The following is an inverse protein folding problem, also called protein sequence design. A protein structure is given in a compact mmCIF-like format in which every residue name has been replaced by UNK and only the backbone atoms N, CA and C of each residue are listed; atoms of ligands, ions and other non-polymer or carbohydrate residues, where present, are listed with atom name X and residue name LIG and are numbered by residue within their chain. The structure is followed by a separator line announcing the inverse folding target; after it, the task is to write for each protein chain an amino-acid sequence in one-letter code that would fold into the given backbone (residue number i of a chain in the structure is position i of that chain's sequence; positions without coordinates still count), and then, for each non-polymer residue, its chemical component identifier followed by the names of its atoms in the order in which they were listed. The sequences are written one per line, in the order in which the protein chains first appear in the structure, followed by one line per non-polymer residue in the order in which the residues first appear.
data_IF_965365011146
#
_entry.id   IF_965365011146
#
_cell.length_a   1.000
_cell.length_b   1.000
_cell.length_c   1.000
_cell.angle_alpha   90.00
_cell.angle_beta   90.00
_cell.angle_gamma   90.00
#
_symmetry.space_group_name_H-M   'P 1'
#
loop_
_entity.id
_entity.type
_entity.pdbx_description
1 polymer ?
#
# COMPACT_ATOMS: atom_id res chain seq x y z
N UNK A 1 -23.12 -65.42 -55.27
CA UNK A 1 -23.65 -65.27 -53.36
C UNK A 1 -25.04 -64.21 -53.12
N UNK A 2 -25.93 -64.83 -52.76
CA UNK A 2 -26.51 -65.21 -52.25
C UNK A 2 -27.04 -63.84 -50.92
N UNK A 3 -28.22 -63.60 -51.34
CA UNK A 3 -29.72 -62.45 -51.09
C UNK A 3 -29.02 -62.96 -49.16
N UNK A 4 -29.53 -61.80 -48.59
CA UNK A 4 -30.18 -61.48 -47.31
C UNK A 4 -30.41 -60.17 -46.59
N UNK A 5 -31.95 -60.13 -46.92
CA UNK A 5 -32.19 -58.86 -46.43
C UNK A 5 -32.35 -58.85 -44.81
N UNK A 6 -32.33 -57.94 -43.60
CA UNK A 6 -32.41 -58.05 -42.26
C UNK A 6 -33.07 -57.14 -41.53
N UNK A 7 -34.02 -57.02 -41.12
CA UNK A 7 -34.67 -56.01 -40.46
C UNK A 7 -34.18 -55.83 -38.89
N UNK A 8 -34.85 -54.79 -37.62
CA UNK A 8 -35.39 -54.71 -36.71
C UNK A 8 -33.86 -55.07 -35.06
N UNK A 9 -34.09 -53.87 -34.80
CA UNK A 9 -34.29 -53.99 -33.64
C UNK A 9 -34.21 -52.57 -32.81
N UNK A 10 -34.96 -51.89 -32.16
CA UNK A 10 -35.03 -50.82 -31.16
C UNK A 10 -34.25 -51.24 -29.97
N UNK A 11 -33.48 -50.09 -29.64
CA UNK A 11 -32.93 -49.90 -28.10
C UNK A 11 -33.32 -48.79 -27.43
N UNK A 12 -34.47 -48.65 -26.84
CA UNK A 12 -34.79 -47.55 -25.57
C UNK A 12 -33.59 -47.21 -24.80
N UNK A 13 -33.34 -46.24 -25.33
CA UNK A 13 -32.47 -45.63 -23.80
C UNK A 13 -33.25 -44.29 -24.10
N UNK A 14 -33.43 -44.27 -22.09
CA UNK A 14 -34.20 -42.92 -21.81
C UNK A 14 -32.92 -41.65 -22.06
N UNK A 15 -33.76 -40.14 -22.11
CA UNK A 15 -32.66 -39.01 -22.18
C UNK A 15 -31.55 -38.94 -20.73
N UNK A 16 -30.55 -39.16 -21.82
CA UNK A 16 -29.32 -38.54 -20.34
C UNK A 16 -29.84 -37.01 -20.61
N UNK A 17 -29.34 -36.96 -18.81
CA UNK A 17 -29.95 -35.95 -17.73
C UNK A 17 -29.12 -34.43 -18.41
N UNK A 18 -29.94 -33.85 -18.03
CA UNK A 18 -29.52 -32.20 -18.41
C UNK A 18 -28.54 -32.31 -16.97
N UNK A 19 -26.98 -32.46 -17.65
CA UNK A 19 -26.18 -32.09 -16.84
C UNK A 19 -26.43 -29.88 -16.10
N UNK A 20 -26.76 -30.56 -14.61
CA UNK A 20 -27.16 -29.15 -13.96
C UNK A 20 -26.00 -28.02 -14.12
N UNK A 21 -26.29 -26.89 -15.05
CA UNK A 21 -25.54 -25.63 -15.56
C UNK A 21 -25.07 -25.62 -13.94
N UNK A 22 -23.92 -25.13 -13.32
CA UNK A 22 -23.07 -25.50 -12.07
C UNK A 22 -23.41 -23.68 -12.37
N UNK A 23 -24.63 -23.33 -11.21
CA UNK A 23 -25.00 -21.81 -11.13
C UNK A 23 -23.50 -21.17 -10.06
N UNK A 24 -22.30 -21.27 -10.78
CA UNK A 24 -21.95 -20.48 -10.29
C UNK A 24 -22.22 -19.01 -10.80
N UNK A 25 -23.29 -18.78 -10.57
CA UNK A 25 -23.95 -17.06 -10.28
C UNK A 25 -23.69 -16.63 -9.07
N UNK A 26 -22.94 -15.80 -9.06
CA UNK A 26 -22.46 -14.76 -8.09
C UNK A 26 -23.31 -13.80 -8.32
N UNK A 27 -24.58 -13.96 -8.14
CA UNK A 27 -25.61 -12.92 -7.54
C UNK A 27 -25.17 -11.18 -7.76
N UNK A 28 -24.92 -10.60 -8.41
CA UNK A 28 -24.16 -9.64 -8.38
C UNK A 28 -25.43 -8.67 -8.03
N UNK A 29 -26.28 -9.12 -6.71
CA UNK A 29 -26.72 -8.03 -6.16
C UNK A 29 -26.15 -6.93 -6.10
N UNK A 30 -26.13 -6.07 -6.88
CA UNK A 30 -26.01 -4.67 -6.46
C UNK A 30 -26.55 -4.15 -5.20
N UNK A 31 -25.50 -4.18 -4.00
CA UNK A 31 -25.77 -3.87 -2.95
C UNK A 31 -26.37 -2.22 -3.19
N UNK A 32 -27.38 -1.79 -2.81
CA UNK A 32 -28.39 -0.77 -2.88
C UNK A 32 -27.81 -0.32 -1.54
N UNK A 33 -26.81 -0.06 -1.42
CA UNK A 33 -25.97 0.29 -0.15
C UNK A 33 -26.06 2.12 -0.18
N UNK A 34 -27.27 2.68 0.81
CA UNK A 34 -26.97 4.10 1.38
C UNK A 34 -26.33 4.83 1.85
N UNK A 35 -25.94 6.08 2.03
CA UNK A 35 -24.26 6.95 2.19
C UNK A 35 -24.18 6.17 4.17
N UNK A 36 -25.17 6.00 4.59
CA UNK A 36 -24.83 5.64 5.91
C UNK A 36 -23.82 4.21 5.98
N UNK A 37 -24.59 3.33 5.49
CA UNK A 37 -23.81 1.99 4.64
C UNK A 37 -22.40 2.10 4.20
N UNK A 38 -22.42 2.84 3.09
CA UNK A 38 -21.09 3.26 2.83
C UNK A 38 -20.04 3.71 3.42
N UNK A 39 -20.53 4.71 4.42
CA UNK A 39 -19.87 5.30 5.38
C UNK A 39 -19.28 4.21 6.36
N UNK A 40 -20.16 3.13 7.41
CA UNK A 40 -20.20 1.89 7.82
C UNK A 40 -19.11 1.37 7.29
N UNK A 41 -19.35 0.61 6.07
CA UNK A 41 -18.00 -0.10 4.91
C UNK A 41 -16.44 0.49 5.20
N UNK A 42 -16.65 2.02 4.84
CA UNK A 42 -15.82 3.04 4.78
C UNK A 42 -14.43 2.96 6.34
N UNK A 43 -15.09 2.91 7.34
CA UNK A 43 -14.72 2.68 8.53
C UNK A 43 -14.37 1.49 9.05
N UNK A 44 -14.76 0.16 8.40
CA UNK A 44 -14.78 -0.78 8.96
C UNK A 44 -13.77 -0.98 7.63
N UNK A 45 -13.41 -0.65 6.48
CA UNK A 45 -11.63 -0.97 5.88
C UNK A 45 -10.91 -0.10 6.52
N UNK A 46 -10.93 0.99 7.29
CA UNK A 46 -10.06 1.79 7.54
C UNK A 46 -9.29 1.18 9.19
N UNK A 47 -10.25 0.56 9.41
CA UNK A 47 -10.62 -0.22 10.86
C UNK A 47 -9.00 -1.44 10.57
N UNK A 48 -9.56 -2.19 9.39
CA UNK A 48 -8.81 -3.38 9.30
C UNK A 48 -7.52 -2.92 8.80
N UNK A 49 -7.03 -1.90 8.24
CA UNK A 49 -5.71 -1.20 7.64
C UNK A 49 -4.63 -1.20 9.41
N UNK A 50 -5.20 -0.67 10.26
CA UNK A 50 -4.49 -0.95 11.42
C UNK A 50 -4.18 -2.52 11.94
N UNK A 51 -4.47 -2.17 12.95
CA UNK A 51 -3.89 -3.27 14.30
C UNK A 51 -4.82 -4.62 13.81
N UNK A 52 -6.28 -4.70 13.38
CA UNK A 52 -6.41 -6.32 13.26
C UNK A 52 -7.32 -6.59 11.93
N UNK A 53 -6.09 -6.02 10.70
CA UNK A 53 -6.72 -6.84 9.31
C UNK A 53 -5.95 -7.95 9.37
N UNK A 54 -6.34 -8.87 8.69
CA UNK A 54 -5.86 -10.12 8.31
C UNK A 54 -5.97 -9.85 6.86
N UNK A 55 -4.41 -9.75 5.86
CA UNK A 55 -4.70 -9.81 4.67
C UNK A 55 -6.23 -10.13 3.53
N UNK A 56 -6.59 -11.21 3.75
CA UNK A 56 -7.87 -11.64 3.08
C UNK A 56 -8.80 -10.51 3.37
N UNK A 57 -9.13 -9.85 4.30
CA UNK A 57 -9.97 -8.84 4.85
C UNK A 57 -10.18 -8.05 4.39
N UNK A 58 -8.92 -7.70 4.28
CA UNK A 58 -9.06 -6.13 3.25
C UNK A 58 -8.63 -6.30 2.24
N UNK A 59 -8.61 -7.37 1.24
CA UNK A 59 -9.03 -7.65 0.14
C UNK A 59 -10.55 -7.20 -0.34
N UNK A 60 -11.11 -8.39 0.62
CA UNK A 60 -12.42 -8.61 0.30
C UNK A 60 -13.40 -7.30 0.31
N UNK A 61 -12.45 -6.82 1.76
CA UNK A 61 -13.27 -5.31 1.88
C UNK A 61 -13.17 -4.39 1.36
N UNK A 62 -11.92 -4.62 0.16
CA UNK A 62 -11.42 -2.99 -0.56
C UNK A 62 -12.23 -3.49 -2.05
N UNK A 63 -12.46 -4.84 -2.63
CA UNK A 63 -13.35 -5.07 -3.74
C UNK A 63 -15.25 -4.71 -3.31
N UNK A 64 -15.41 -5.12 -2.17
CA UNK A 64 -16.61 -4.82 -2.05
C UNK A 64 -16.82 -2.96 -2.00
N UNK A 65 -15.90 -2.84 -1.48
CA UNK A 65 -15.75 -1.03 -1.71
C UNK A 65 -15.69 -0.41 -3.22
N UNK A 66 -14.81 -1.46 -3.89
CA UNK A 66 -14.73 -1.17 -5.42
C UNK A 66 -15.95 -1.29 -6.20
N UNK A 67 -17.00 -2.36 -5.75
CA UNK A 67 -18.14 -2.49 -6.35
C UNK A 67 -19.05 -1.48 -6.36
N UNK A 68 -19.17 -0.43 -5.41
CA UNK A 68 -19.76 0.53 -4.95
C UNK A 68 -20.05 1.22 -6.14
N UNK A 69 -18.97 1.58 -6.44
CA UNK A 69 -18.64 2.71 -7.44
C UNK A 69 -18.28 3.96 -6.94
N UNK A 70 -18.21 5.16 -7.66
CA UNK A 70 -17.74 6.37 -7.30
C UNK A 70 -18.63 7.21 -6.19
N UNK A 71 -19.34 6.92 -5.38
CA UNK A 71 -20.31 7.27 -4.36
C UNK A 71 -19.02 7.27 -2.98
N UNK A 72 -18.54 5.80 -3.31
CA UNK A 72 -17.76 5.74 -2.04
C UNK A 72 -15.99 6.73 -2.30
N UNK A 73 -16.00 7.35 -3.40
CA UNK A 73 -14.87 8.46 -3.17
C UNK A 73 -15.22 9.28 -2.50
N UNK A 74 -16.32 10.03 -2.56
CA UNK A 74 -17.35 11.06 -1.90
C UNK A 74 -16.99 10.47 -0.11
N UNK A 75 -17.36 9.73 0.26
CA UNK A 75 -17.74 9.31 1.62
C UNK A 75 -16.18 9.00 2.49
N UNK A 76 -15.32 8.75 1.43
CA UNK A 76 -13.72 8.28 1.92
C UNK A 76 -13.21 10.03 2.06
N UNK A 77 -13.63 11.22 1.46
CA UNK A 77 -13.54 12.62 1.25
C UNK A 77 -14.32 12.88 2.52
N UNK A 78 -15.35 12.73 3.04
CA UNK A 78 -15.75 13.26 4.30
C UNK A 78 -15.20 12.92 5.42
N UNK A 79 -14.66 11.39 5.19
CA UNK A 79 -14.14 10.63 6.37
C UNK A 79 -12.78 11.42 6.80
N UNK A 80 -11.89 11.59 5.49
CA UNK A 80 -10.66 12.74 5.67
C UNK A 80 -11.25 13.49 6.05
N UNK A 81 -11.55 14.25 5.69
CA UNK A 81 -12.33 15.40 6.61
C UNK A 81 -12.62 15.52 7.88
N UNK A 82 -13.86 14.91 8.08
CA UNK A 82 -13.59 14.69 9.87
C UNK A 82 -12.62 14.76 10.96
N UNK A 83 -11.52 14.12 9.97
CA UNK A 83 -10.30 14.03 10.71
C UNK A 83 -9.30 14.97 10.70
N UNK A 84 -9.71 15.87 11.47
CA UNK A 84 -9.07 17.63 11.39
C UNK A 84 -7.88 17.50 11.93
N UNK A 85 -7.04 18.39 11.96
CA UNK A 85 -5.55 18.54 12.62
C UNK A 85 -5.83 19.05 14.05
N UNK A 86 -6.81 19.62 14.37
CA UNK A 86 -7.16 20.29 15.55
C UNK A 86 -8.20 19.30 16.32
N UNK A 87 -8.61 18.10 15.80
CA UNK A 87 -9.54 17.40 16.72
C UNK A 87 -8.97 16.48 17.78
N UNK A 88 -8.71 16.24 18.67
CA UNK A 88 -8.41 15.63 20.01
C UNK A 88 -9.04 14.34 19.41
N UNK A 89 -7.96 13.31 19.40
CA UNK A 89 -8.36 11.96 19.43
C UNK A 89 -9.43 11.69 20.13
N UNK A 90 -10.51 10.59 19.65
CA UNK A 90 -11.27 10.12 20.45
C UNK A 90 -10.72 9.11 21.11
N UNK A 91 -10.91 8.96 22.45
CA UNK A 91 -10.39 7.91 23.72
C UNK A 91 -10.75 6.66 23.36
N UNK A 92 -11.67 6.63 22.19
CA UNK A 92 -12.33 5.03 22.20
C UNK A 92 -12.06 4.39 20.21
N UNK A 93 -11.42 5.27 20.05
CA UNK A 93 -10.50 4.90 18.54
C UNK A 93 -8.86 5.36 19.15
N UNK A 94 -8.12 4.36 18.64
CA UNK A 94 -7.36 3.59 18.49
C UNK A 94 -6.01 4.35 17.94
N UNK A 95 -6.22 4.88 16.83
CA UNK A 95 -5.58 5.61 15.69
C UNK A 95 -5.41 7.68 16.61
N UNK A 96 -4.68 7.90 16.05
CA UNK A 96 -4.46 9.42 15.67
C UNK A 96 -4.90 10.41 14.55
N UNK A 97 -5.28 11.35 14.65
CA UNK A 97 -6.21 12.10 13.50
C UNK A 97 -5.10 11.95 12.01
N UNK A 98 -3.85 12.38 11.93
CA UNK A 98 -2.92 12.14 11.10
C UNK A 98 -2.91 10.44 10.38
N UNK A 99 -2.97 9.57 10.89
CA UNK A 99 -2.71 8.28 10.84
C UNK A 99 -4.39 7.99 10.00
N UNK A 100 -5.38 8.34 10.52
CA UNK A 100 -6.80 8.35 10.22
C UNK A 100 -6.79 8.80 8.55
N UNK A 101 -6.27 10.44 8.45
CA UNK A 101 -6.04 10.70 7.25
C UNK A 101 -5.62 10.02 6.00
N UNK A 102 -3.99 9.65 6.87
CA UNK A 102 -3.32 8.58 6.35
C UNK A 102 -3.71 7.29 5.61
N UNK A 103 -4.72 6.63 6.34
CA UNK A 103 -5.62 5.60 5.77
C UNK A 103 -6.68 5.87 4.64
N UNK A 104 -6.83 7.24 5.22
CA UNK A 104 -8.06 7.75 4.53
C UNK A 104 -7.94 7.65 2.46
N UNK A 105 -6.49 8.57 2.52
CA UNK A 105 -6.02 8.69 1.64
C UNK A 105 -5.03 7.67 0.67
N UNK A 106 -4.80 6.49 1.70
CA UNK A 106 -4.40 5.49 0.91
C UNK A 106 -5.32 4.31 0.17
N UNK A 107 -6.46 4.65 0.79
CA UNK A 107 -8.04 4.46 0.01
C UNK A 107 -8.40 5.04 -1.09
N UNK A 108 -8.56 6.10 -1.13
CA UNK A 108 -9.04 6.75 -2.85
C UNK A 108 -7.58 6.24 -3.41
N UNK A 109 -7.17 6.32 -3.09
CA UNK A 109 -5.86 5.54 -4.12
C UNK A 109 -6.16 4.20 -4.66
N UNK A 110 -6.18 3.56 -3.59
CA UNK A 110 -6.43 1.90 -4.04
C UNK A 110 -8.08 1.32 -4.28
N UNK A 111 -9.11 2.35 -4.31
CA UNK A 111 -10.10 2.19 -4.77
C UNK A 111 -10.13 1.92 -6.39
N UNK A 112 -8.95 2.61 -7.04
CA UNK A 112 -8.77 2.80 -8.71
C UNK A 112 -9.67 3.62 -9.31
N UNK A 113 -10.65 4.12 -8.56
CA UNK A 113 -11.37 5.20 -9.33
C UNK A 113 -10.67 6.54 -9.65
N UNK A 114 -11.72 7.30 -11.25
CA UNK A 114 -10.70 8.70 -11.29
C UNK A 114 -11.06 9.87 -10.61
N UNK A 115 -12.51 9.28 -9.82
CA UNK A 115 -12.85 10.44 -9.06
C UNK A 115 -11.88 10.82 -7.78
N UNK A 116 -11.20 9.98 -7.63
CA UNK A 116 -10.12 9.80 -6.24
C UNK A 116 -9.24 10.91 -6.67
N UNK A 117 -8.87 11.23 -7.87
CA UNK A 117 -7.76 12.40 -8.77
C UNK A 117 -7.74 13.21 -7.85
N UNK A 118 -8.96 14.29 -8.26
CA UNK A 118 -9.05 15.07 -7.34
C UNK A 118 -9.17 15.72 -5.74
N UNK A 119 -9.53 14.80 -5.43
CA UNK A 119 -9.25 14.86 -3.34
C UNK A 119 -7.73 14.69 -3.36
N UNK A 120 -6.93 13.44 -4.42
CA UNK A 120 -5.59 13.38 -4.04
C UNK A 120 -4.48 14.27 -4.07
N UNK A 121 -5.26 14.91 -5.41
CA UNK A 121 -4.01 16.01 -5.21
C UNK A 121 -4.60 17.40 -4.85
N UNK A 122 -5.74 17.49 -4.27
CA UNK A 122 -6.14 18.82 -3.41
C UNK A 122 -5.39 18.60 -2.12
N UNK A 123 -4.90 17.10 -1.80
CA UNK A 123 -4.47 16.47 -0.18
C UNK A 123 -3.05 16.84 -0.87
N UNK A 124 -2.16 16.23 -1.85
CA UNK A 124 -0.91 16.55 -2.01
C UNK A 124 0.16 17.75 -1.92
N UNK A 125 -1.02 19.04 -2.51
CA UNK A 125 -0.72 20.16 -2.80
C UNK A 125 -1.36 20.86 -1.66
N UNK A 126 -1.61 20.96 -0.25
CA UNK A 126 -2.18 21.49 0.58
C UNK A 126 -0.59 22.05 1.35
N UNK A 127 -0.45 22.86 1.46
CA UNK A 127 0.92 23.45 2.67
C UNK A 127 1.17 22.60 3.64
N UNK A 128 2.54 22.28 3.74
CA UNK A 128 2.93 21.95 4.69
C UNK A 128 3.23 22.36 5.97
N UNK A 129 2.98 22.30 6.93
CA UNK A 129 3.24 22.98 8.84
C UNK A 129 4.69 23.12 8.52
N UNK A 130 4.94 24.75 9.38
CA UNK A 130 6.04 24.54 9.92
C UNK A 130 6.44 23.96 10.69
N UNK A 131 8.04 23.03 10.21
CA UNK A 131 8.63 21.78 11.16
C UNK A 131 8.86 22.10 12.77
N UNK A 132 9.46 23.58 12.79
CA UNK A 132 9.54 24.39 14.16
C UNK A 132 8.91 24.19 15.13
N UNK A 133 7.52 24.70 14.84
CA UNK A 133 6.05 24.83 15.56
C UNK A 133 6.07 22.91 16.05
N UNK A 134 5.51 21.75 15.39
CA UNK A 134 5.27 20.77 15.60
C UNK A 134 5.82 19.72 14.78
N UNK A 135 7.16 18.92 14.97
CA UNK A 135 7.66 18.10 14.64
C UNK A 135 6.94 16.95 14.12
N UNK A 136 5.92 16.36 15.13
CA UNK A 136 5.31 15.14 15.01
C UNK A 136 3.88 15.50 14.10
N UNK A 137 3.39 16.86 13.91
CA UNK A 137 2.42 17.05 12.81
C UNK A 137 2.97 17.09 11.64
N UNK A 138 3.92 17.78 11.48
CA UNK A 138 4.93 18.02 10.32
C UNK A 138 5.01 16.33 9.71
N UNK A 139 5.45 16.02 10.49
CA UNK A 139 6.03 14.42 10.36
C UNK A 139 4.46 13.47 9.66
N UNK A 140 3.58 13.27 10.59
CA UNK A 140 2.10 12.64 10.20
C UNK A 140 1.84 13.43 8.86
N UNK A 141 1.31 15.26 8.39
CA UNK A 141 1.47 15.68 7.32
C UNK A 141 2.12 15.41 6.27
N UNK A 142 3.28 15.06 6.42
CA UNK A 142 3.82 15.20 4.91
C UNK A 142 4.15 12.81 4.85
N UNK A 143 3.78 12.52 5.82
CA UNK A 143 3.06 11.21 5.39
C UNK A 143 1.63 10.61 4.80
N UNK A 144 0.80 11.76 4.81
CA UNK A 144 -0.70 11.80 4.40
C UNK A 144 -0.20 12.48 2.46
N UNK A 145 0.62 13.57 2.47
CA UNK A 145 1.09 13.83 1.39
C UNK A 145 1.57 13.17 0.54
N UNK A 146 2.84 12.07 0.89
CA UNK A 146 3.14 11.15 0.05
C UNK A 146 2.17 9.71 -0.02
N UNK A 147 1.47 9.50 0.54
CA UNK A 147 0.67 8.58 0.46
C UNK A 147 -0.22 8.86 -0.67
N UNK A 148 -0.69 10.21 -0.83
CA UNK A 148 -1.55 11.25 -2.02
C UNK A 148 -1.41 10.95 -3.37
N UNK A 149 0.42 11.47 -3.04
CA UNK A 149 1.32 11.19 -4.40
C UNK A 149 1.36 9.48 -4.82
N UNK A 150 1.20 9.15 -3.99
CA UNK A 150 1.32 6.87 -4.07
C UNK A 150 -0.05 6.64 -4.87
N UNK A 151 -0.98 7.85 -4.81
CA UNK A 151 -2.67 7.16 -4.80
C UNK A 151 -2.78 7.98 -6.13
N UNK A 152 -1.94 8.98 -6.92
CA UNK A 152 -2.35 9.74 -7.69
C UNK A 152 -1.38 8.87 -9.21
N UNK A 153 0.10 8.48 -8.26
CA UNK A 153 0.33 7.12 -9.53
C UNK A 153 -0.38 6.27 -9.52
N UNK A 154 -1.14 5.50 -8.88
CA UNK A 154 -1.73 4.28 -8.89
C UNK A 154 -3.13 4.88 -9.52
N UNK A 155 -3.32 5.91 -9.77
CA UNK A 155 -4.64 6.02 -10.93
C UNK A 155 -4.28 6.86 -12.31
N UNK A 156 -2.66 6.37 -12.46
CA UNK A 156 -2.16 6.97 -13.46
C UNK A 156 -1.97 8.60 -14.16
N UNK A 157 -2.36 9.45 -13.17
CA UNK A 157 -2.44 11.24 -12.82
C UNK A 157 -1.44 11.60 -13.45
N UNK A 158 -1.02 11.32 -14.34
CA UNK A 158 0.33 11.77 -14.84
C UNK A 158 0.33 12.96 -14.88
N UNK A 159 -0.38 14.26 -15.11
CA UNK A 159 -0.80 15.25 -15.35
C UNK A 159 -0.51 16.12 -13.84
N UNK A 160 -1.86 15.61 -13.27
CA UNK A 160 -1.19 16.00 -11.41
C UNK A 160 -0.08 15.95 -10.93
N UNK A 161 0.80 15.12 -10.96
CA UNK A 161 2.33 14.30 -10.92
C UNK A 161 3.22 15.35 -11.14
N UNK A 162 3.03 16.09 -12.74
CA UNK A 162 4.03 17.18 -12.85
C UNK A 162 3.94 18.37 -12.66
N UNK A 163 2.52 18.51 -12.08
CA UNK A 163 2.03 19.50 -11.54
C UNK A 163 3.07 20.12 -10.16
N UNK A 164 2.53 18.81 -9.37
CA UNK A 164 3.51 18.13 -7.99
C UNK A 164 4.66 18.63 -8.39
N UNK A 165 5.41 18.25 -9.26
CA UNK A 165 6.96 18.00 -9.70
C UNK A 165 7.43 19.68 -9.75
N UNK A 166 6.76 19.94 -10.84
CA UNK A 166 7.09 21.64 -11.35
C UNK A 166 6.78 22.89 -10.08
N UNK A 167 5.91 22.63 -9.19
CA UNK A 167 5.97 22.98 -8.02
C UNK A 167 7.12 23.15 -6.85
N UNK A 168 7.75 22.28 -6.90
CA UNK A 168 9.13 21.87 -6.66
C UNK A 168 8.93 21.33 -4.66
N UNK A 169 9.74 22.26 -4.22
CA UNK A 169 9.90 21.89 -2.71
C UNK A 169 10.37 20.55 -2.37
N UNK A 170 9.56 19.74 -0.71
CA UNK A 170 10.39 19.01 -0.37
C UNK A 170 9.42 17.52 -1.11
N UNK A 171 8.51 17.63 -1.88
CA UNK A 171 7.39 17.10 -2.50
C UNK A 171 7.80 16.31 -4.05
N UNK A 172 8.69 17.08 -4.56
CA UNK A 172 9.51 17.07 -6.28
C UNK A 172 10.13 15.82 -6.13
N UNK A 173 10.88 15.18 -5.35
CA UNK A 173 11.68 13.76 -5.59
C UNK A 173 10.49 12.48 -5.37
N UNK A 174 10.16 12.58 -4.37
CA UNK A 174 8.44 11.80 -4.44
C UNK A 174 7.78 11.68 -5.87
N UNK A 175 6.82 13.17 -6.54
CA UNK A 175 5.95 13.12 -7.42
C UNK A 175 6.90 12.41 -9.07
N UNK A 176 8.41 13.01 -8.98
CA UNK A 176 9.37 12.63 -9.69
C UNK A 176 9.41 10.59 -9.89
N UNK A 177 9.65 10.41 -8.44
CA UNK A 177 9.76 9.16 -8.18
C UNK A 177 8.20 8.06 -9.25
N UNK A 178 6.82 8.86 -8.78
CA UNK A 178 5.64 8.19 -9.46
C UNK A 178 5.49 8.56 -10.31
N UNK A 179 5.94 9.83 -11.22
CA UNK A 179 6.37 10.49 -12.59
C UNK A 179 6.66 8.70 -13.30
N UNK A 180 8.57 8.41 -13.03
CA UNK A 180 9.20 7.32 -12.93
C UNK A 180 8.54 6.14 -13.58
N UNK A 181 8.01 5.91 -11.91
CA UNK A 181 7.20 4.31 -11.80
C UNK A 181 6.15 4.28 -13.31
N UNK A 182 5.44 5.29 -13.25
CA UNK A 182 4.40 5.28 -15.00
C UNK A 182 5.40 5.20 -15.79
N UNK A 183 6.54 5.43 -16.50
CA UNK A 183 7.31 5.09 -17.61
C UNK A 183 7.58 6.91 -17.81
N UNK A 184 7.93 7.64 -17.27
CA UNK A 184 7.58 9.19 -17.76
C UNK A 184 8.75 9.81 -16.82
N UNK A 185 9.84 10.36 -17.86
CA UNK A 185 10.77 10.58 -17.54
C UNK A 185 10.71 11.89 -17.38
N UNK A 186 11.12 12.65 -16.76
CA UNK A 186 11.05 14.30 -16.22
C UNK A 186 12.19 15.30 -15.93
N UNK A 187 13.01 14.40 -16.59
CA UNK A 187 14.41 14.95 -16.78
C UNK A 187 15.30 15.57 -15.08
N UNK A 188 16.34 15.28 -15.04
CA UNK A 188 17.27 16.28 -14.34
C UNK A 188 17.01 15.08 -12.53
N UNK A 189 16.21 13.98 -12.78
CA UNK A 189 16.38 13.32 -11.52
C UNK A 189 17.07 12.06 -11.71
N UNK A 190 18.32 11.34 -11.47
CA UNK A 190 18.82 10.08 -11.95
C UNK A 190 18.24 8.92 -11.24
N UNK A 191 17.28 8.83 -11.00
CA UNK A 191 17.14 7.65 -10.51
C UNK A 191 17.98 6.36 -11.17
N UNK A 192 19.08 5.94 -10.08
CA UNK A 192 19.80 4.89 -10.16
C UNK A 192 19.13 4.07 -9.78
N UNK A 193 19.23 2.89 -10.97
CA UNK A 193 18.49 1.93 -10.80
C UNK A 193 19.56 0.96 -9.70
N UNK A 194 18.72 -0.16 -8.81
CA UNK A 194 19.15 -0.71 -7.79
C UNK A 194 20.24 -1.43 -7.86
N UNK A 195 20.15 -1.83 -9.35
CA UNK A 195 21.29 -2.99 -10.35
C UNK A 195 22.24 -2.19 -10.83
N UNK A 196 22.24 -1.05 -11.05
CA UNK A 196 23.15 0.09 -11.09
C UNK A 196 23.72 0.75 -10.35
N UNK A 197 23.01 1.20 -9.09
CA UNK A 197 23.70 1.28 -7.98
C UNK A 197 24.41 0.19 -7.37
N UNK A 198 24.64 -0.89 -7.17
CA UNK A 198 25.16 -1.83 -7.10
C UNK A 198 26.55 -1.82 -7.70
N UNK A 199 25.97 -1.66 -9.16
CA UNK A 199 27.56 -2.01 -9.60
C UNK A 199 28.56 -0.75 -9.98
N UNK A 200 28.16 0.56 -9.65
CA UNK A 200 28.72 1.90 -9.44
C UNK A 200 29.49 1.92 -8.46
N UNK A 201 28.69 1.09 -6.82
CA UNK A 201 29.44 0.60 -6.05
C UNK A 201 30.24 -0.27 -5.62
N UNK A 202 30.18 -1.39 -6.53
CA UNK A 202 31.32 -2.31 -7.08
C UNK A 202 32.20 -1.74 -7.79
N UNK A 203 31.89 -0.80 -8.28
CA UNK A 203 32.72 -0.12 -9.60
C UNK A 203 33.72 1.03 -9.29
N UNK A 204 33.08 1.07 -7.86
CA UNK A 204 34.00 2.65 -7.76
C UNK A 204 35.46 1.52 -6.73
N UNK A 205 36.36 1.69 -7.49
CA UNK A 205 37.58 0.74 -6.82
C UNK A 205 38.21 1.41 -5.98
N UNK A 206 37.70 2.00 -5.24
CA UNK A 206 38.07 2.96 -3.93
C UNK A 206 37.32 2.13 -2.14
N UNK A 207 38.22 0.84 -2.22
CA UNK A 207 37.91 0.30 -1.16
C UNK A 207 38.17 0.78 -0.18
N UNK A 208 36.80 1.00 0.28
CA UNK A 208 36.27 1.75 1.96
C UNK A 208 36.42 0.65 3.03
N UNK A 209 36.84 -0.38 2.92
CA UNK A 209 36.96 -1.32 3.50
C UNK A 209 37.84 -1.05 4.62
N UNK A 210 37.33 -0.81 6.23
CA UNK A 210 38.51 -0.36 6.88
C UNK A 210 39.25 -1.21 7.64
N UNK A 211 38.70 -2.94 6.72
CA UNK A 211 40.25 -3.49 7.29
C UNK A 211 40.87 -3.72 5.85
N UNK A 212 40.75 -3.20 4.67
CA UNK A 212 41.98 -3.00 3.96
C UNK A 212 43.35 -3.17 4.57
N UNK A 213 44.21 -4.45 4.45
CA UNK A 213 45.53 -4.41 4.87
C UNK A 213 45.60 -4.60 6.37
N UNK A 214 44.33 -5.18 7.23
CA UNK A 214 44.36 -5.79 8.45
C UNK A 214 44.73 -7.16 7.72
N UNK A 215 45.35 -8.47 8.82
CA UNK A 215 45.67 -9.85 8.92
C UNK A 215 44.19 -10.52 8.82
N UNK A 216 44.47 -11.32 7.62
CA UNK A 216 42.91 -11.86 7.81
C UNK A 216 42.37 -12.84 8.56
N UNK A 217 41.13 -12.33 9.25
CA UNK A 217 40.79 -12.98 9.82
C UNK A 217 40.71 -14.37 10.19
N UNK A 218 41.01 -15.08 11.46
CA UNK A 218 40.83 -17.13 11.11
C UNK A 218 39.49 -17.23 10.81
N UNK A 219 39.27 -18.09 9.73
CA UNK A 219 38.04 -18.77 8.80
C UNK A 219 37.24 -19.26 10.29
N UNK A 220 37.33 -19.41 11.25
CA UNK A 220 36.61 -19.58 11.94
C UNK A 220 35.87 -19.11 13.01
N UNK A 221 34.01 -19.00 13.12
CA UNK A 221 33.68 -18.18 14.37
C UNK A 221 33.38 -18.94 15.31
N UNK A 222 34.83 -18.24 16.67
CA UNK A 222 34.34 -18.73 17.96
C UNK A 222 36.05 -18.79 18.57
N UNK A 223 37.42 -18.57 17.76
CA UNK A 223 38.38 -18.87 18.44
C UNK A 223 38.79 -17.78 19.25
N UNK A 224 38.03 -16.26 19.43
CA UNK A 224 38.93 -15.69 20.09
C UNK A 224 38.41 -16.25 22.01
N UNK A 225 39.18 -16.37 22.53
CA UNK A 225 39.13 -16.89 24.13
C UNK A 225 38.91 -15.47 24.95
N UNK A 226 37.83 -15.71 24.84
CA UNK A 226 37.50 -13.82 25.83
C UNK A 226 38.09 -14.37 27.38
N UNK A 227 39.11 -13.87 27.47
CA UNK A 227 39.21 -13.97 28.79
C UNK A 227 38.05 -12.59 29.72
N UNK A 228 37.23 -12.87 30.41
CA UNK A 228 36.38 -12.39 30.97
C UNK A 228 37.31 -11.85 32.36
N UNK A 229 37.90 -10.79 32.69
CA UNK A 229 38.40 -10.13 33.52
C UNK A 229 37.17 -10.03 34.52
N UNK A 230 37.18 -10.45 35.97
CA UNK A 230 35.96 -10.33 36.82
C UNK A 230 35.96 -8.87 37.33
N UNK A 231 35.01 -8.18 37.12
CA UNK A 231 35.31 -7.00 38.23
C UNK A 231 34.67 -6.85 38.70
N UNK A 232 36.25 -6.38 39.66
CA UNK A 232 35.97 -5.84 41.13
C UNK A 232 35.35 -5.36 42.41
N UNK A 233 34.55 -4.65 41.08
CA UNK A 233 34.06 -3.40 41.81
C UNK A 233 32.70 -3.66 42.25
N UNK A 234 32.03 -4.44 42.22
CA UNK A 234 30.89 -4.67 42.82
C UNK A 234 30.77 -5.02 44.08
N UNK A 235 30.37 -3.80 44.97
CA UNK A 235 30.34 -4.65 46.78
C UNK A 235 29.10 -5.43 46.67
N UNK A 236 29.64 -6.49 47.16
CA UNK A 236 28.46 -7.71 47.60
C UNK A 236 27.39 -6.84 48.61
N UNK A 237 25.91 -6.94 47.97
CA UNK A 237 25.36 -6.97 49.41
C UNK A 237 24.58 -8.10 49.40
N UNK A 238 24.96 -8.21 50.82
CA UNK A 238 24.75 -9.25 52.02
C UNK A 238 23.62 -8.94 52.46
N UNK A 239 22.37 -9.90 52.00
CA UNK A 239 21.06 -10.75 52.85
C UNK A 239 20.60 -11.54 52.06
#
# INVERSE_FOLDING_TARGET
MMLVFLALAAGCGAPAERDAAEQTGVESQALECDRECIRAMVNRHLALMGEFGNEAAYEASLRELTALGPEVVRVVVEVYDAWSLSAPPDRTESARPGEMRWRAAHLLGSLRQREGIGPLEEIATTPLPEPVEDEHVFADEYRVRLRAIAGLEKLGAAAELRAIYAHGGLLRTPAAASLYALGIDVGGIRFVDARTALAEDVADATDHNPNAGRPAQPEKPGSRAFRVTPRTDTPATIR
#
